data_IF_978495757743
#
_entry.id   IF_978495757743
#
_cell.length_a   1.000
_cell.length_b   1.000
_cell.length_c   1.000
_cell.angle_alpha   90.00
_cell.angle_beta   90.00
_cell.angle_gamma   90.00
#
_symmetry.space_group_name_H-M   'P 1'
#
loop_
_entity.id
_entity.type
_entity.pdbx_description
1 polymer ?
#
# COMPACT_ATOMS: atom_id res chain seq x y z
N UNK A 1 58.04 -31.39 48.70
CA UNK A 1 56.91 -31.91 47.21
C UNK A 1 57.35 -30.59 46.16
N UNK A 2 57.50 -31.44 45.43
CA UNK A 2 57.36 -30.48 44.07
C UNK A 2 56.04 -29.86 43.46
N UNK A 3 55.66 -28.76 43.19
CA UNK A 3 54.99 -27.50 43.15
C UNK A 3 54.01 -27.82 41.90
N UNK A 4 53.16 -28.28 42.46
CA UNK A 4 51.69 -28.87 41.38
C UNK A 4 51.23 -27.77 40.51
N UNK A 5 51.48 -26.61 40.93
CA UNK A 5 51.02 -25.37 40.22
C UNK A 5 51.97 -25.24 38.51
N UNK A 6 52.97 -25.55 38.83
CA UNK A 6 53.93 -24.89 37.29
C UNK A 6 53.24 -26.19 36.34
N UNK A 7 52.89 -25.99 34.80
CA UNK A 7 52.79 -27.23 34.10
C UNK A 7 54.49 -27.84 34.10
N UNK A 8 54.33 -29.37 34.12
CA UNK A 8 55.56 -30.09 33.59
C UNK A 8 55.74 -30.21 32.20
N UNK A 9 57.42 -29.91 32.18
CA UNK A 9 57.75 -29.93 30.64
C UNK A 9 57.28 -29.91 29.60
N UNK A 10 56.69 -31.46 29.35
CA UNK A 10 56.26 -32.54 28.46
C UNK A 10 54.42 -32.02 28.53
N UNK A 11 54.26 -31.00 29.49
CA UNK A 11 52.40 -30.22 29.29
C UNK A 11 52.61 -29.19 28.63
N UNK A 12 53.70 -28.74 28.32
CA UNK A 12 53.71 -27.33 27.61
C UNK A 12 53.14 -27.22 26.11
N UNK A 13 53.63 -28.32 25.26
CA UNK A 13 52.70 -28.60 23.99
C UNK A 13 51.20 -28.53 24.17
N UNK A 14 50.61 -28.93 25.04
CA UNK A 14 49.46 -29.33 25.25
C UNK A 14 48.85 -27.67 25.71
N UNK A 15 49.24 -26.82 26.55
CA UNK A 15 48.88 -26.39 27.13
C UNK A 15 49.08 -24.68 25.80
N UNK A 16 50.17 -25.06 24.96
CA UNK A 16 49.95 -24.27 24.07
C UNK A 16 49.08 -24.09 22.58
N UNK A 17 49.07 -25.69 22.57
CA UNK A 17 47.56 -25.73 21.63
C UNK A 17 46.05 -25.29 22.33
N UNK A 18 46.13 -25.69 23.40
CA UNK A 18 44.94 -24.98 23.79
C UNK A 18 45.15 -23.64 24.40
N UNK A 19 45.56 -22.61 24.07
CA UNK A 19 45.61 -21.41 24.41
C UNK A 19 45.69 -20.78 23.10
N UNK A 20 45.85 -21.40 21.84
CA UNK A 20 45.68 -21.31 20.49
C UNK A 20 44.07 -21.31 20.15
N UNK A 21 43.54 -22.68 20.63
CA UNK A 21 42.08 -22.85 20.43
C UNK A 21 41.32 -21.57 21.15
N UNK A 22 41.46 -21.84 22.96
CA UNK A 22 41.15 -20.06 23.55
C UNK A 22 40.71 -19.20 22.51
N UNK A 23 42.33 -18.91 22.04
CA UNK A 23 42.45 -17.66 21.35
C UNK A 23 41.22 -17.58 20.23
N UNK A 24 41.43 -18.77 18.93
CA UNK A 24 40.38 -19.05 18.05
C UNK A 24 38.77 -18.73 18.45
N UNK A 25 38.69 -19.23 19.44
CA UNK A 25 36.97 -19.60 19.47
C UNK A 25 36.84 -18.23 20.06
N UNK A 26 37.99 -17.33 20.86
CA UNK A 26 37.41 -16.01 21.04
C UNK A 26 36.96 -15.33 19.45
N UNK A 27 37.99 -15.32 19.04
CA UNK A 27 37.73 -14.58 17.57
C UNK A 27 36.32 -14.89 16.84
N UNK A 28 36.26 -16.20 16.85
CA UNK A 28 34.67 -16.84 16.53
C UNK A 28 33.49 -16.57 16.88
N UNK A 29 33.73 -15.92 18.26
CA UNK A 29 32.63 -15.31 19.18
C UNK A 29 32.59 -13.92 19.01
N UNK A 30 33.95 -12.94 18.88
CA UNK A 30 33.39 -11.44 18.77
C UNK A 30 33.18 -11.32 17.44
N UNK A 31 33.47 -12.16 16.04
CA UNK A 31 32.97 -11.92 14.89
C UNK A 31 31.37 -12.69 14.92
N UNK A 32 30.59 -13.54 15.81
CA UNK A 32 29.71 -13.75 15.92
C UNK A 32 28.39 -12.36 16.41
N UNK A 33 29.28 -11.54 17.28
CA UNK A 33 28.64 -10.57 18.23
C UNK A 33 28.18 -10.00 17.56
N UNK A 34 29.41 -9.54 16.55
CA UNK A 34 29.36 -8.19 15.43
C UNK A 34 28.37 -8.57 14.76
N UNK A 35 28.39 -10.07 13.90
CA UNK A 35 27.03 -10.22 13.02
C UNK A 35 25.37 -10.06 13.29
N UNK A 36 25.49 -10.17 14.99
CA UNK A 36 24.05 -10.67 15.79
C UNK A 36 23.87 -8.93 16.00
N UNK A 37 25.02 -7.58 15.72
CA UNK A 37 24.56 -6.57 15.90
C UNK A 37 23.91 -6.14 14.89
N UNK A 38 24.65 -6.50 13.24
CA UNK A 38 24.41 -6.45 12.04
C UNK A 38 22.89 -6.42 11.94
N UNK A 39 22.59 -7.45 12.31
CA UNK A 39 21.28 -8.29 12.03
C UNK A 39 20.24 -7.90 12.86
N UNK A 40 20.47 -7.40 14.09
CA UNK A 40 19.49 -6.85 14.95
C UNK A 40 19.53 -5.13 13.93
N UNK A 41 20.04 -4.63 13.06
CA UNK A 41 20.02 -2.77 13.03
C UNK A 41 19.10 -3.64 11.64
N UNK A 42 19.31 -4.57 10.81
CA UNK A 42 18.94 -4.80 9.71
C UNK A 42 17.13 -5.45 9.85
N UNK A 43 17.56 -5.86 11.07
CA UNK A 43 15.60 -6.52 11.42
C UNK A 43 14.89 -5.05 11.69
N UNK A 44 15.46 -3.94 12.79
CA UNK A 44 14.98 -2.48 12.92
C UNK A 44 14.51 -2.40 11.46
N UNK A 45 15.49 -2.26 10.82
CA UNK A 45 14.93 -1.25 9.50
C UNK A 45 14.03 -2.00 8.61
N UNK A 46 14.56 -3.14 8.53
CA UNK A 46 13.12 -3.97 7.78
C UNK A 46 12.10 -3.43 8.17
N UNK A 47 11.97 -3.75 9.62
CA UNK A 47 10.35 -3.35 10.89
C UNK A 47 9.34 -1.97 9.90
N UNK A 48 10.77 -0.86 10.16
CA UNK A 48 10.67 0.48 9.85
C UNK A 48 10.32 0.37 8.78
N UNK A 49 10.82 -0.18 7.39
CA UNK A 49 10.33 -0.02 6.01
C UNK A 49 8.26 -0.67 5.86
N UNK A 50 8.69 -1.96 6.41
CA UNK A 50 7.38 -2.64 6.44
C UNK A 50 6.33 -1.84 7.11
N UNK A 51 6.59 -0.93 8.24
CA UNK A 51 5.11 -0.19 8.73
C UNK A 51 5.06 1.38 8.01
N UNK A 52 5.91 1.88 7.01
CA UNK A 52 5.83 2.84 6.28
C UNK A 52 5.09 2.18 4.92
N UNK A 53 5.64 0.83 4.33
CA UNK A 53 4.72 0.17 3.34
C UNK A 53 3.44 0.17 3.56
N UNK A 54 3.20 -0.46 5.33
CA UNK A 54 1.90 -0.33 5.24
C UNK A 54 1.14 0.60 5.84
N UNK A 55 1.64 2.20 5.91
CA UNK A 55 1.20 3.59 5.87
C UNK A 55 0.78 3.76 4.44
N UNK A 56 1.47 3.47 3.81
CA UNK A 56 1.31 4.12 2.28
C UNK A 56 0.10 3.41 1.53
N UNK A 57 -0.19 2.31 2.06
CA UNK A 57 -0.70 1.12 1.62
C UNK A 57 -2.52 1.43 2.14
N UNK A 58 -2.51 1.89 3.54
CA UNK A 58 -3.89 2.57 3.97
C UNK A 58 -4.26 3.63 3.41
N UNK A 59 -4.79 2.87 1.53
CA UNK A 59 -6.28 3.26 1.48
C UNK A 59 -7.20 4.20 1.81
N UNK A 60 -6.32 5.47 1.37
CA UNK A 60 -7.17 6.99 1.17
C UNK A 60 -7.40 6.84 -0.30
N UNK A 61 -6.88 6.79 -1.08
CA UNK A 61 -7.24 6.69 -2.30
C UNK A 61 -7.84 5.95 -3.00
N UNK A 62 -8.00 4.59 -2.19
CA UNK A 62 -9.46 3.58 -2.84
C UNK A 62 -10.62 4.44 -2.62
N UNK A 63 -10.66 4.93 -1.61
CA UNK A 63 -12.19 5.43 -0.73
C UNK A 63 -12.36 6.77 -1.84
N UNK A 64 -11.62 7.36 -2.51
CA UNK A 64 -12.12 8.49 -2.52
C UNK A 64 -12.19 8.23 -3.86
N UNK A 65 -11.79 7.43 -4.57
CA UNK A 65 -11.98 7.09 -5.97
C UNK A 65 -14.12 5.99 -5.89
N UNK A 66 -13.89 5.51 -5.32
CA UNK A 66 -15.35 4.67 -4.98
C UNK A 66 -16.34 6.36 -4.88
N UNK A 67 -15.86 6.67 -4.13
CA UNK A 67 -16.93 7.87 -3.76
C UNK A 67 -17.23 8.62 -4.78
N UNK A 68 -16.01 9.19 -5.87
CA UNK A 68 -16.26 9.78 -7.12
C UNK A 68 -16.58 8.88 -8.11
N UNK A 69 -16.44 7.70 -8.08
CA UNK A 69 -17.59 7.15 -8.54
C UNK A 69 -18.69 7.18 -8.43
N UNK A 70 -19.07 7.25 -7.31
CA UNK A 70 -20.38 7.09 -7.03
C UNK A 70 -21.40 8.47 -6.96
N UNK A 71 -20.64 9.52 -7.42
CA UNK A 71 -21.38 10.70 -7.31
C UNK A 71 -21.32 10.63 -9.15
N UNK A 72 -20.33 10.22 -9.94
CA UNK A 72 -20.48 10.32 -11.17
C UNK A 72 -21.55 9.76 -11.80
N UNK A 73 -21.80 8.70 -11.32
CA UNK A 73 -23.16 7.76 -11.58
C UNK A 73 -24.63 8.24 -10.62
N UNK A 74 -24.59 8.87 -10.12
CA UNK A 74 -25.85 9.87 -9.78
C UNK A 74 -26.01 10.90 -10.79
N UNK A 75 -24.80 11.48 -11.19
CA UNK A 75 -24.98 12.89 -12.18
C UNK A 75 -25.48 12.26 -13.65
N UNK A 76 -24.72 10.90 -14.21
CA UNK A 76 -25.11 10.26 -15.15
C UNK A 76 -26.32 10.20 -15.09
N UNK A 77 -27.17 9.40 -13.93
CA UNK A 77 -28.51 9.27 -14.33
C UNK A 77 -29.44 10.06 -13.64
N UNK A 78 -29.17 11.93 -13.56
CA UNK A 78 -29.47 12.57 -13.57
C UNK A 78 -29.62 13.32 -14.97
N UNK A 79 -28.64 13.26 -15.52
CA UNK A 79 -28.78 13.64 -17.04
C UNK A 79 -29.46 12.79 -17.86
N UNK A 80 -29.49 11.75 -17.64
CA UNK A 80 -30.79 10.89 -18.60
C UNK A 80 -32.14 11.12 -18.22
N UNK A 81 -32.22 10.87 -17.21
CA UNK A 81 -33.48 11.53 -16.92
C UNK A 81 -33.94 13.01 -17.50
N UNK A 82 -33.19 14.08 -16.84
CA UNK A 82 -33.33 15.40 -18.21
C UNK A 82 -33.30 15.17 -19.46
N UNK A 83 -32.30 14.23 -19.92
CA UNK A 83 -32.69 14.13 -21.43
C UNK A 83 -33.58 13.32 -21.67
N UNK A 84 -34.16 12.39 -21.32
CA UNK A 84 -35.39 12.30 -21.18
C UNK A 84 -36.77 12.70 -21.25
N UNK A 85 -36.57 13.78 -20.48
CA UNK A 85 -38.35 14.61 -20.16
C UNK A 85 -37.95 15.83 -21.56
N UNK A 86 -36.77 16.47 -21.72
CA UNK A 86 -36.41 17.23 -22.56
C UNK A 86 -36.80 16.54 -23.94
N UNK A 87 -36.54 15.38 -24.33
CA UNK A 87 -37.29 14.92 -25.37
C UNK A 87 -39.07 14.60 -25.55
N UNK A 88 -39.55 14.21 -24.54
CA UNK A 88 -40.80 14.66 -23.73
C UNK A 88 -41.71 15.82 -24.02
N UNK A 89 -41.03 16.94 -23.85
CA UNK A 89 -41.43 18.10 -24.01
C UNK A 89 -41.25 18.73 -25.24
N UNK A 90 -40.23 18.41 -26.39
CA UNK A 90 -40.04 18.62 -27.69
C UNK A 90 -41.48 18.03 -28.54
N UNK A 91 -41.49 16.98 -27.85
CA UNK A 91 -42.68 15.92 -28.92
C UNK A 91 -43.89 16.73 -28.40
N UNK A 92 -44.53 17.00 -27.52
CA UNK A 92 -45.69 17.94 -27.11
C UNK A 92 -45.54 18.96 -27.51
N UNK A 93 -44.05 19.90 -27.66
CA UNK A 93 -44.12 21.25 -28.17
C UNK A 93 -44.66 21.45 -29.73
N UNK A 94 -43.84 20.22 -30.40
CA UNK A 94 -44.25 19.89 -31.64
C UNK A 94 -46.00 19.54 -31.98
N UNK A 95 -46.99 18.92 -30.97
CA UNK A 95 -48.17 18.40 -31.63
C UNK A 95 -48.79 19.52 -31.24
N UNK A 96 -47.94 20.80 -30.12
CA UNK A 96 -49.44 21.58 -29.69
C UNK A 96 -48.74 23.15 -30.90
N UNK A 97 -48.13 23.11 -31.32
CA UNK A 97 -47.67 23.98 -32.80
C UNK A 97 -48.38 23.42 -33.99
N UNK A 98 -48.48 22.04 -34.29
CA UNK A 98 -49.66 21.05 -35.36
C UNK A 98 -50.70 22.04 -35.06
N UNK A 99 -51.12 21.71 -33.80
CA UNK A 99 -52.33 21.99 -33.53
C UNK A 99 -52.79 23.69 -34.07
N UNK A 100 -52.01 23.81 -33.21
CA UNK A 100 -52.27 25.67 -33.89
C UNK A 100 -52.37 25.99 -34.62
N UNK A 101 -51.55 25.53 -35.61
CA UNK A 101 -51.52 26.02 -37.14
C UNK A 101 -52.61 25.67 -37.89
N UNK A 102 -52.89 23.86 -37.63
CA UNK A 102 -54.16 23.76 -37.96
C UNK A 102 -55.41 24.81 -37.82
N UNK A 103 -55.76 25.00 -36.30
CA UNK A 103 -56.73 25.88 -35.76
C UNK A 103 -56.59 27.34 -36.88
N UNK A 104 -55.18 28.06 -36.84
CA UNK A 104 -55.54 29.21 -37.25
C UNK A 104 -55.85 29.03 -38.84
N UNK A 105 -55.51 27.83 -39.44
CA UNK A 105 -55.71 27.68 -40.93
C UNK A 105 -57.19 27.47 -41.01
N UNK A 106 -57.96 27.25 -40.30
CA UNK A 106 -59.18 27.25 -40.55
C UNK A 106 -60.03 28.71 -40.25
N UNK A 107 -59.10 29.62 -39.64
CA UNK A 107 -60.23 30.53 -39.18
C UNK A 107 -59.78 31.60 -40.39
N UNK A 108 -58.55 31.64 -41.06
CA UNK A 108 -58.28 32.27 -42.52
C UNK A 108 -59.08 31.98 -43.56
N UNK A 109 -59.95 30.57 -43.53
CA UNK A 109 -60.76 30.02 -44.28
C UNK A 109 -62.37 30.19 -43.89
N UNK A 110 -62.07 30.93 -43.49
CA UNK A 110 -63.77 31.77 -43.23
C UNK A 110 -63.91 33.25 -43.74
#
# INVERSE_FOLDING_TARGET
>A
MPNRNFPHLFDIPAFLAHGKAIKETKKKLDTVKLKKGKLKKDKEYVEKEIEELEKGDRNDEETDIEEEITQLRTELQRLDNKKQKLKRDKEKLKETKKKHQKAMSRLQKR
#
